data_IF_352967999991
#
_entry.id   IF_352967999991
#
_cell.length_a   1.000
_cell.length_b   1.000
_cell.length_c   1.000
_cell.angle_alpha   90.00
_cell.angle_beta   90.00
_cell.angle_gamma   90.00
#
_symmetry.space_group_name_H-M   'P 1'
#
loop_
_entity.id
_entity.type
_entity.pdbx_description
1 polymer ?
#
# COMPACT_ATOMS: atom_id res chain seq x y z
N UNK A 1 -10.92 -19.19 -5.34
CA UNK A 1 -11.63 -17.65 -5.45
C UNK A 1 -11.41 -16.91 -4.77
N UNK A 2 -10.24 -15.82 -5.29
CA UNK A 2 -9.51 -14.75 -4.14
C UNK A 2 -10.10 -14.25 -2.64
N UNK A 3 -11.45 -14.05 -3.63
CA UNK A 3 -12.28 -13.46 -2.54
C UNK A 3 -12.96 -13.91 -0.78
N UNK A 4 -12.83 -15.50 -1.31
CA UNK A 4 -14.12 -16.16 -0.37
C UNK A 4 -13.31 -16.59 1.22
N UNK A 5 -12.19 -16.36 1.52
CA UNK A 5 -11.78 -16.47 2.79
C UNK A 5 -11.61 -15.00 3.51
N UNK A 6 -11.29 -13.97 2.51
CA UNK A 6 -10.75 -12.65 3.17
C UNK A 6 -11.52 -12.10 4.64
N UNK A 7 -12.91 -11.95 4.16
CA UNK A 7 -13.83 -11.02 5.57
C UNK A 7 -13.19 -12.56 7.12
N UNK A 8 -13.44 -13.75 6.83
CA UNK A 8 -13.05 -14.68 7.89
C UNK A 8 -11.91 -14.34 8.10
N UNK A 9 -10.82 -14.11 7.71
CA UNK A 9 -9.13 -13.89 8.03
C UNK A 9 -8.96 -12.19 8.84
N UNK A 10 -10.25 -11.67 8.14
CA UNK A 10 -10.04 -9.89 9.27
C UNK A 10 -10.65 -10.40 10.55
N UNK A 11 -12.09 -11.12 10.20
CA UNK A 11 -12.85 -10.95 11.21
C UNK A 11 -11.53 -11.73 12.67
N UNK A 12 -11.05 -13.01 12.41
CA UNK A 12 -10.41 -13.62 13.36
C UNK A 12 -9.01 -12.67 13.88
N UNK A 13 -8.45 -12.04 12.80
CA UNK A 13 -7.15 -11.07 13.51
C UNK A 13 -7.32 -10.05 13.85
N UNK A 14 -8.10 -9.14 13.29
CA UNK A 14 -8.23 -7.59 13.72
C UNK A 14 -9.81 -7.69 14.39
N UNK A 15 -10.46 -8.32 14.60
CA UNK A 15 -12.33 -8.24 15.29
C UNK A 15 -12.39 -7.29 14.54
N UNK A 16 -12.91 -6.96 13.48
CA UNK A 16 -13.35 -6.13 12.63
C UNK A 16 -14.52 -6.43 11.31
N UNK A 17 -15.90 -5.74 11.13
CA UNK A 17 -16.41 -6.13 9.94
C UNK A 17 -15.80 -4.69 8.82
N UNK A 18 -15.67 -4.88 7.84
CA UNK A 18 -15.45 -4.09 6.64
C UNK A 18 -16.67 -4.21 5.56
N UNK A 19 -17.28 -2.93 5.60
CA UNK A 19 -18.25 -2.93 4.46
C UNK A 19 -18.17 -2.07 3.11
N UNK A 20 -17.35 -3.33 2.66
CA UNK A 20 -16.65 -2.61 1.58
C UNK A 20 -16.61 -3.20 -0.26
N UNK A 21 -16.91 -2.51 -1.02
CA UNK A 21 -17.40 -3.22 -2.73
C UNK A 21 -16.00 -3.20 -3.20
N UNK A 22 -15.47 -4.02 -4.13
CA UNK A 22 -14.64 -4.58 -4.71
C UNK A 22 -15.06 -4.45 -6.10
N UNK A 23 -14.72 -3.27 -6.92
CA UNK A 23 -14.55 -2.87 -8.56
C UNK A 23 -13.54 -3.59 -9.17
N UNK A 24 -13.39 -4.34 -9.79
CA UNK A 24 -12.54 -4.48 -11.12
C UNK A 24 -12.56 -3.84 -12.10
N UNK A 25 -11.62 -2.80 -13.13
CA UNK A 25 -12.43 -1.83 -13.97
C UNK A 25 -11.10 -2.32 -14.97
N UNK A 26 -11.10 -1.34 -16.42
CA UNK A 26 -10.64 -1.75 -17.36
C UNK A 26 -10.47 0.19 -17.83
N UNK A 27 -9.68 0.60 -18.22
CA UNK A 27 -9.43 1.69 -19.19
C UNK A 27 -9.26 3.01 -18.59
N UNK A 28 -9.04 3.12 -16.73
CA UNK A 28 -8.49 4.28 -16.40
C UNK A 28 -6.71 4.35 -15.97
N UNK A 29 -6.33 3.50 -16.28
CA UNK A 29 -4.80 3.06 -16.64
C UNK A 29 -3.97 3.90 -15.60
N UNK A 30 -4.29 3.89 -14.30
CA UNK A 30 -3.48 4.61 -13.22
C UNK A 30 -3.07 4.16 -11.97
N UNK A 31 -3.41 2.93 -11.85
CA UNK A 31 -3.47 1.81 -10.15
C UNK A 31 -3.57 0.82 -10.44
N UNK A 32 -3.02 -0.23 -9.59
CA UNK A 32 -3.13 -0.95 -9.23
C UNK A 32 -4.56 -1.35 -8.61
N UNK A 33 -4.28 -0.59 -7.30
CA UNK A 33 -5.51 -0.64 -6.54
C UNK A 33 -5.73 0.56 -5.70
N UNK A 34 -6.68 1.26 -5.31
CA UNK A 34 -6.94 2.33 -3.74
C UNK A 34 -7.94 2.07 -3.78
N UNK A 35 -8.17 3.40 -2.58
CA UNK A 35 -9.55 3.37 -2.21
C UNK A 35 -10.44 4.25 -2.26
N UNK A 36 -11.61 4.64 -2.56
CA UNK A 36 -12.52 5.71 -3.16
C UNK A 36 -14.02 5.39 -2.76
N UNK A 37 -14.91 6.37 -3.06
CA UNK A 37 -15.88 6.25 -2.61
C UNK A 37 -16.90 6.42 -3.70
N UNK A 38 -18.44 5.46 -4.08
CA UNK A 38 -18.83 5.92 -5.21
C UNK A 38 -20.11 5.94 -4.33
N UNK A 39 -20.75 7.10 -4.52
CA UNK A 39 -22.00 7.65 -3.60
C UNK A 39 -21.50 7.28 -2.38
N UNK A 40 -22.49 6.52 -1.47
CA UNK A 40 -21.75 6.06 -0.07
C UNK A 40 -21.35 5.33 0.82
N UNK A 41 -21.17 4.42 -0.93
CA UNK A 41 -20.50 3.16 -0.43
C UNK A 41 -18.95 3.21 -0.84
N UNK A 42 -18.16 2.70 0.09
CA UNK A 42 -16.91 2.53 0.27
C UNK A 42 -16.25 1.43 -1.22
N UNK A 43 -15.58 1.40 -1.83
CA UNK A 43 -15.15 0.78 -2.83
C UNK A 43 -13.31 0.91 -2.82
N UNK A 44 -13.12 -0.29 -3.49
CA UNK A 44 -11.83 -0.84 -3.70
C UNK A 44 -12.14 -1.13 -5.35
N UNK A 45 -10.62 -0.06 -5.81
CA UNK A 45 -10.50 0.01 -7.15
C UNK A 45 -9.29 -1.10 -7.53
N UNK A 46 -10.06 -1.94 -8.61
CA UNK A 46 -8.58 -2.76 -8.90
C UNK A 46 -8.24 -2.46 -10.22
N UNK A 47 -7.39 -2.10 -10.57
CA UNK A 47 -7.26 -1.72 -12.30
C UNK A 47 -6.68 -2.89 -12.92
N UNK A 48 -6.91 -3.01 -13.84
CA UNK A 48 -6.95 -4.49 -14.66
C UNK A 48 -5.35 -4.76 -15.17
N UNK A 49 -5.18 -3.79 -15.73
CA UNK A 49 -3.88 -3.13 -16.40
C UNK A 49 -2.73 -3.03 -16.00
N UNK A 50 -2.76 -2.16 -14.78
CA UNK A 50 -1.45 -2.01 -14.03
C UNK A 50 -1.35 -3.46 -13.59
N UNK A 51 -2.45 -4.48 -12.88
CA UNK A 51 -2.33 -5.49 -12.32
C UNK A 51 -1.16 -6.66 -13.07
N UNK A 52 -2.06 -5.88 -14.53
CA UNK A 52 -1.15 -7.16 -15.40
C UNK A 52 0.77 -6.88 -16.12
N UNK A 53 0.52 -5.30 -15.68
CA UNK A 53 1.65 -4.30 -15.80
C UNK A 53 2.79 -4.95 -14.88
N UNK A 54 2.37 -5.24 -13.54
CA UNK A 54 3.08 -5.24 -12.66
C UNK A 54 3.20 -7.24 -12.41
N UNK A 55 2.71 -7.70 -12.99
CA UNK A 55 2.21 -9.14 -13.17
C UNK A 55 2.05 -9.58 -11.70
N UNK A 56 1.41 -9.13 -10.95
CA UNK A 56 0.24 -9.34 -9.76
C UNK A 56 -1.16 -10.62 -9.77
N UNK A 57 -0.66 -11.20 -11.24
CA UNK A 57 -1.84 -12.16 -11.64
C UNK A 57 -2.22 -13.21 -11.00
N UNK A 58 -1.40 -13.80 -9.74
CA UNK A 58 -1.48 -15.18 -9.36
C UNK A 58 -2.20 -14.50 -8.15
N UNK A 59 -2.98 -15.73 -7.46
CA UNK A 59 -4.08 -15.30 -6.46
C UNK A 59 -3.45 -15.10 -5.31
N UNK A 60 -2.46 -15.00 -4.52
CA UNK A 60 -1.15 -14.60 -3.67
C UNK A 60 -1.63 -12.67 -3.86
N UNK A 61 -0.68 -12.86 -5.30
CA UNK A 61 -0.27 -11.33 -5.33
C UNK A 61 -1.86 -10.62 -5.16
N UNK A 62 -3.28 -11.31 -5.90
CA UNK A 62 -4.41 -10.17 -6.21
C UNK A 62 -4.89 -10.56 -4.55
N UNK A 63 -4.96 -11.41 -3.26
CA UNK A 63 -5.37 -11.22 -1.99
C UNK A 63 -4.51 -10.43 -1.54
N UNK A 64 -3.12 -10.12 -1.43
CA UNK A 64 -2.47 -9.45 -0.94
C UNK A 64 -2.77 -7.97 -1.23
N UNK A 65 -3.08 -7.55 -2.55
CA UNK A 65 -3.45 -6.27 -2.97
C UNK A 65 -4.70 -5.99 -3.02
N UNK A 66 -5.68 -6.91 -2.88
CA UNK A 66 -7.01 -6.76 -1.56
C UNK A 66 -6.54 -6.46 -0.32
N UNK A 67 -5.89 -7.04 0.28
CA UNK A 67 -5.59 -6.83 1.48
C UNK A 67 -4.92 -5.46 2.21
N UNK A 68 -4.18 -4.55 0.90
CA UNK A 68 -3.33 -3.70 1.24
C UNK A 68 -4.47 -2.51 1.57
N UNK A 69 -5.09 -2.73 0.32
CA UNK A 69 -6.53 -1.82 0.12
C UNK A 69 -7.19 -1.83 1.49
N UNK A 70 -8.10 -2.95 1.72
CA UNK A 70 -8.57 -2.92 2.79
C UNK A 70 -7.77 -2.47 4.20
N UNK A 71 -6.58 -2.27 4.44
CA UNK A 71 -5.44 -1.59 5.51
C UNK A 71 -6.02 -0.05 5.28
N UNK A 72 -5.66 0.17 4.38
CA UNK A 72 -6.51 1.69 4.37
C UNK A 72 -8.01 2.14 4.83
N UNK A 73 -8.56 1.09 4.72
CA UNK A 73 -10.21 1.01 4.88
C UNK A 73 -10.19 0.88 6.22
N UNK A 74 -9.51 -0.02 6.89
CA UNK A 74 -9.78 -0.24 8.39
C UNK A 74 -8.81 0.78 9.24
N UNK A 75 -7.56 1.44 8.49
CA UNK A 75 -6.91 2.24 9.41
C UNK A 75 -7.79 3.66 9.12
N UNK A 76 -8.40 4.31 8.18
CA UNK A 76 -9.20 5.19 8.09
C UNK A 76 -10.55 4.92 9.19
N UNK A 77 -11.00 3.80 8.85
CA UNK A 77 -12.42 3.62 10.30
C UNK A 77 -12.51 3.66 11.35
N UNK A 78 -11.12 3.09 11.80
CA UNK A 78 -10.14 3.35 12.89
C UNK A 78 -10.19 4.67 13.89
N UNK A 79 -10.08 5.67 12.75
CA UNK A 79 -9.29 6.96 13.61
C UNK A 79 -10.54 7.75 13.92
N UNK A 80 -10.98 8.36 14.91
CA UNK A 80 -11.61 9.52 15.02
C UNK A 80 -11.57 11.14 14.93
N UNK A 81 -10.44 11.38 13.75
CA UNK A 81 -10.31 12.44 13.35
C UNK A 81 -9.78 12.29 12.21
N UNK A 82 -10.03 13.32 10.97
CA UNK A 82 -9.47 13.38 9.69
C UNK A 82 -7.85 14.34 9.96
N UNK A 83 -7.17 13.57 8.44
CA UNK A 83 -5.83 13.72 8.64
C UNK A 83 -5.74 15.17 7.88
N UNK A 84 -5.46 16.51 8.60
CA UNK A 84 -5.02 17.78 7.70
C UNK A 84 -4.17 17.97 7.40
N UNK A 85 -3.41 17.71 5.79
CA UNK A 85 -2.35 17.91 5.63
C UNK A 85 -2.25 19.42 5.25
N UNK A 86 -1.37 20.07 5.92
CA UNK A 86 -1.02 21.68 5.79
C UNK A 86 0.04 21.91 5.44
N UNK A 87 1.27 21.14 4.60
CA UNK A 87 2.12 21.38 4.30
C UNK A 87 3.13 19.57 3.69
N UNK A 88 3.74 20.30 2.55
CA UNK A 88 4.92 19.10 2.00
C UNK A 88 5.15 17.87 2.79
N UNK A 89 5.88 18.76 4.13
CA UNK A 89 6.42 17.67 5.27
C UNK A 89 5.26 16.50 5.93
N UNK A 90 3.84 17.97 6.20
CA UNK A 90 3.04 16.86 7.02
C UNK A 90 2.17 15.65 5.72
N UNK A 91 2.23 16.40 4.37
CA UNK A 91 1.64 15.01 3.84
C UNK A 91 2.92 14.00 3.20
N UNK A 92 4.13 14.05 3.28
CA UNK A 92 4.48 13.09 3.11
C UNK A 92 5.10 12.09 4.33
N UNK A 93 4.87 12.60 5.34
CA UNK A 93 4.76 11.68 7.06
C UNK A 93 3.14 10.89 7.21
N UNK A 94 2.22 11.72 6.60
CA UNK A 94 1.12 10.70 6.26
C UNK A 94 1.17 9.70 5.43
N UNK A 95 1.60 10.04 4.08
CA UNK A 95 2.22 8.88 3.02
C UNK A 95 2.74 8.05 3.62
N UNK A 96 4.05 7.74 4.14
CA UNK A 96 4.37 6.41 4.46
C UNK A 96 3.96 6.23 5.73
N UNK A 97 2.78 7.11 6.64
CA UNK A 97 2.22 6.37 7.69
C UNK A 97 1.57 5.55 7.33
N UNK A 98 0.20 6.12 6.31
CA UNK A 98 -0.98 5.49 5.60
C UNK A 98 -0.06 4.19 5.00
N UNK A 99 0.83 4.09 4.37
CA UNK A 99 1.03 2.91 3.60
C UNK A 99 1.58 2.01 4.79
N UNK A 100 2.54 2.34 5.54
CA UNK A 100 2.94 1.77 6.31
C UNK A 100 1.48 0.72 7.37
N UNK A 101 0.78 1.40 7.78
CA UNK A 101 -0.35 0.87 7.91
C UNK A 101 -1.09 -0.13 7.03
N UNK A 102 -1.31 0.01 5.92
CA UNK A 102 -1.74 -0.77 4.77
C UNK A 102 -0.52 -2.03 4.60
N UNK A 103 0.57 -1.78 4.18
CA UNK A 103 1.30 -2.99 4.58
C UNK A 103 1.79 -4.03 5.80
N UNK A 104 1.45 -3.26 7.28
CA UNK A 104 1.26 -3.81 8.48
C UNK A 104 -0.09 -4.58 8.23
N UNK A 105 -0.93 -4.40 7.68
CA UNK A 105 -2.44 -5.40 7.72
C UNK A 105 -2.41 -6.37 6.97
N UNK A 106 -2.10 -6.11 5.86
CA UNK A 106 -1.99 -7.08 4.96
C UNK A 106 -0.80 -8.05 4.75
N UNK A 107 0.54 -8.00 5.98
CA UNK A 107 1.70 -9.03 6.29
C UNK A 107 0.92 -9.75 7.35
N UNK A 108 0.09 -9.22 8.34
CA UNK A 108 -0.56 -9.91 9.52
C UNK A 108 -1.50 -11.14 8.64
N UNK A 109 -1.81 -10.78 7.60
CA UNK A 109 -3.11 -11.82 6.94
C UNK A 109 -2.24 -12.35 5.58
N UNK A 110 -1.33 -12.34 6.06
CA UNK A 110 -0.51 -13.04 4.75
C UNK A 110 0.64 -14.16 5.08
N UNK A 111 1.42 -13.29 6.69
CA UNK A 111 2.60 -13.99 6.46
C UNK A 111 3.53 -12.13 6.86
N UNK A 112 4.38 -12.66 7.72
CA UNK A 112 5.22 -11.08 8.08
C UNK A 112 6.53 -11.47 6.80
N UNK A 113 6.81 -10.01 6.37
CA UNK A 113 7.73 -10.23 5.43
C UNK A 113 7.35 -10.19 3.65
N UNK A 114 5.89 -10.81 3.87
CA UNK A 114 5.01 -10.19 2.84
C UNK A 114 5.42 -9.47 1.94
N UNK A 115 5.61 -9.10 0.52
CA UNK A 115 5.75 -7.77 0.03
C UNK A 115 5.50 -8.02 -1.56
N UNK A 116 4.49 -7.82 -2.36
CA UNK A 116 4.41 -7.01 -3.74
C UNK A 116 4.99 -6.90 -4.35
N UNK A 117 6.15 -6.74 -3.82
CA UNK A 117 7.26 -5.97 -4.84
C UNK A 117 8.97 -6.90 -4.37
N UNK A 118 8.85 -7.74 -3.80
CA UNK A 118 9.72 -8.47 -3.48
C UNK A 118 10.17 -9.53 -4.56
N UNK A 119 10.28 -9.26 -5.92
CA UNK A 119 11.08 -9.59 -7.37
C UNK A 119 12.39 -9.37 -7.78
N UNK A 120 12.99 -10.48 -7.53
CA UNK A 120 14.67 -9.92 -8.16
C UNK A 120 15.15 -9.44 -6.70
N UNK A 121 15.19 -9.80 -5.98
CA UNK A 121 16.21 -9.15 -4.89
C UNK A 121 15.52 -7.92 -4.22
N UNK A 122 14.50 -7.47 -4.21
CA UNK A 122 14.38 -6.40 -4.36
C UNK A 122 13.69 -5.69 -2.46
N UNK A 123 13.52 -6.82 -1.34
CA UNK A 123 13.54 -6.95 -0.31
C UNK A 123 15.11 -7.10 0.38
N UNK A 124 15.70 -7.74 -0.43
CA UNK A 124 17.17 -8.18 -0.06
C UNK A 124 17.82 -6.66 -0.13
N UNK A 125 17.89 -5.92 -1.24
CA UNK A 125 18.19 -4.68 -1.39
C UNK A 125 17.69 -3.52 -0.78
N UNK A 126 15.97 -3.31 -0.49
CA UNK A 126 15.97 -2.93 0.43
C UNK A 126 16.57 -2.59 2.23
N UNK A 127 16.66 -4.29 2.59
CA UNK A 127 17.56 -4.24 4.26
C UNK A 127 18.78 -4.18 3.77
N UNK A 128 19.67 -4.17 3.05
CA UNK A 128 21.13 -3.79 2.60
C UNK A 128 20.79 -2.38 2.61
N UNK A 129 20.42 -1.56 1.99
CA UNK A 129 20.50 -0.13 2.44
C UNK A 129 19.08 0.75 3.06
N UNK A 130 18.51 0.09 3.99
CA UNK A 130 18.10 0.74 4.70
C UNK A 130 18.24 1.83 5.31
N UNK A 131 19.35 1.67 6.11
CA UNK A 131 19.93 2.87 6.49
C UNK A 131 19.86 4.50 5.53
N UNK A 132 20.24 4.45 4.27
CA UNK A 132 20.65 5.05 3.31
C UNK A 132 19.15 5.77 2.78
N UNK A 133 18.10 4.62 2.70
CA UNK A 133 16.74 4.83 2.36
C UNK A 133 15.84 5.83 3.74
N UNK A 134 16.62 5.43 5.07
CA UNK A 134 15.72 6.27 5.92
C UNK A 134 16.18 7.67 5.76
N UNK A 135 17.58 7.91 5.57
CA UNK A 135 18.23 9.01 5.94
C UNK A 135 17.76 10.04 4.83
N UNK A 136 17.92 9.65 3.56
CA UNK A 136 17.72 10.13 2.30
C UNK A 136 16.15 10.40 1.93
N UNK A 137 15.35 9.60 3.05
CA UNK A 137 13.48 10.25 2.80
C UNK A 137 13.33 11.20 4.45
N UNK A 138 14.25 11.36 5.21
CA UNK A 138 13.94 12.23 5.97
C UNK A 138 14.62 13.73 5.46
N UNK A 139 15.59 13.42 5.18
CA UNK A 139 16.13 14.55 4.62
C UNK A 139 15.49 15.36 3.41
N UNK A 140 14.86 14.42 2.95
CA UNK A 140 13.50 15.16 1.72
C UNK A 140 12.32 15.68 2.08
N UNK A 141 12.18 14.70 3.26
CA UNK A 141 10.85 15.32 4.27
C UNK A 141 11.14 16.37 4.56
N UNK A 142 11.74 16.90 5.19
CA UNK A 142 12.32 17.97 6.11
C UNK A 142 12.77 19.50 5.29
N UNK A 143 13.29 19.08 4.11
CA UNK A 143 13.55 20.30 3.03
C UNK A 143 12.09 20.37 2.02
N UNK A 144 11.19 19.67 2.71
CA UNK A 144 9.55 19.54 1.60
C UNK A 144 10.41 18.98 0.03
N UNK A 145 11.16 18.58 -0.54
CA UNK A 145 11.21 17.38 -1.59
C UNK A 145 10.49 16.71 -1.68
N UNK A 146 10.15 16.37 -3.19
CA UNK A 146 8.88 15.19 -3.25
C UNK A 146 9.45 13.68 -3.15
N UNK A 147 8.46 13.19 -2.74
CA UNK A 147 9.23 11.46 -2.23
C UNK A 147 8.10 10.58 -2.77
N UNK A 148 8.10 11.02 -4.05
CA UNK A 148 7.55 9.74 -5.13
C UNK A 148 8.24 9.16 -5.44
N UNK A 149 9.58 8.78 -5.73
CA UNK A 149 10.53 8.15 -6.39
C UNK A 149 10.64 6.58 -4.78
N UNK A 150 9.84 6.90 -3.63
CA UNK A 150 9.71 6.12 -2.67
C UNK A 150 8.22 5.52 -3.03
N UNK A 151 7.35 5.59 -3.82
CA UNK A 151 5.62 5.22 -4.34
C UNK A 151 5.32 5.12 -5.42
N UNK A 152 6.42 5.32 -6.25
CA UNK A 152 5.93 5.51 -8.09
C UNK A 152 6.35 4.17 -8.40
N UNK A 153 5.88 3.69 -9.29
CA UNK A 153 6.16 2.56 -10.43
C UNK A 153 7.21 2.70 -11.42
N UNK A 154 7.28 4.31 -11.68
CA UNK A 154 8.02 4.88 -12.78
C UNK A 154 9.14 5.68 -12.53
N UNK A 155 9.14 5.88 -11.04
CA UNK A 155 10.75 5.90 -9.90
C UNK A 155 11.22 5.45 -9.38
N UNK A 156 12.79 5.45 -9.68
CA UNK A 156 13.55 4.65 -8.81
C UNK A 156 14.50 4.94 -8.14
N UNK A 157 15.11 4.81 -6.62
CA UNK A 157 16.52 4.49 -6.64
C UNK A 157 16.89 3.39 -6.54
N UNK A 158 17.99 3.81 -7.35
CA UNK A 158 19.43 3.08 -8.18
C UNK A 158 18.69 1.69 -8.65
N UNK A 159 17.30 1.80 -9.17
CA UNK A 159 16.64 0.68 -9.74
C UNK A 159 15.91 -0.28 -9.31
N UNK A 160 15.75 0.10 -7.64
CA UNK A 160 14.37 -0.07 -7.52
C UNK A 160 13.53 0.31 -7.46
N UNK A 161 11.91 0.69 -7.35
CA UNK A 161 10.74 1.32 -7.11
C UNK A 161 10.27 0.77 -5.67
N UNK A 162 9.12 1.78 -5.53
CA UNK A 162 8.40 1.30 -4.08
C UNK A 162 8.86 1.38 -3.09
N UNK A 163 9.87 1.43 -2.87
CA UNK A 163 10.78 1.35 -1.66
C UNK A 163 10.17 2.06 -0.15
N UNK A 164 9.48 3.23 -0.19
CA UNK A 164 8.22 3.38 0.67
C UNK A 164 7.57 2.67 1.12
N UNK A 165 7.16 1.34 0.50
CA UNK A 165 6.34 0.17 1.11
C UNK A 165 7.26 -0.15 1.98
N UNK A 166 8.44 -0.51 1.84
CA UNK A 166 9.58 -1.06 3.10
C UNK A 166 9.65 -0.51 3.66
N UNK A 167 9.84 0.43 3.61
CA UNK A 167 10.28 1.69 5.17
C UNK A 167 8.90 2.06 5.95
N UNK A 168 8.13 2.07 5.27
CA UNK A 168 6.88 1.94 6.15
C UNK A 168 5.80 1.19 7.03
N UNK A 169 6.70 -0.50 6.73
CA UNK A 169 7.02 -1.31 7.27
C UNK A 169 7.58 -2.08 8.25
N UNK A 170 8.47 -1.37 8.71
CA UNK A 170 9.51 -1.17 9.26
C UNK A 170 9.91 -0.65 11.12
#
# INVERSE_FOLDING_TARGET
MATANLIREIRKKFHVELDVTIILYVGLCNGAGWVTKLGDKKVIMLGMEKILELNWIDEISMIGLIYHELGHIWHYAGRHTETVIKSPFSKSVWQIYAEGIAMYFEQVLLGRKFYHQDKNGWLYWCEEHKNVLIVNYIRKVEIGESIQDYFGDWCNIDGYSDTGYYLGAE
#
